data_IF_534362240047
#
_entry.id   IF_534362240047
#
_cell.length_a   1.000
_cell.length_b   1.000
_cell.length_c   1.000
_cell.angle_alpha   90.00
_cell.angle_beta   90.00
_cell.angle_gamma   90.00
#
_symmetry.space_group_name_H-M   'P 1'
#
loop_
_entity.id
_entity.type
_entity.pdbx_description
1 polymer ?
#
# COMPACT_ATOMS: atom_id res chain seq x y z
N UNK A 1 3.16 -6.26 -12.42
CA UNK A 1 3.82 -6.09 -11.12
C UNK A 1 2.48 -5.41 -10.54
N UNK A 2 1.53 -5.72 -9.09
CA UNK A 2 0.57 -4.99 -8.53
C UNK A 2 1.18 -3.95 -7.69
N UNK A 3 1.02 -2.71 -7.08
CA UNK A 3 1.04 -1.97 -6.52
C UNK A 3 -0.23 -1.95 -4.76
N UNK A 4 0.33 -1.90 -3.62
CA UNK A 4 -0.65 -1.57 -2.80
C UNK A 4 -0.05 -0.47 -1.58
N UNK A 5 -0.47 0.13 -0.91
CA UNK A 5 0.14 1.25 0.19
C UNK A 5 -0.11 -0.01 1.13
N UNK A 6 0.91 0.80 2.31
CA UNK A 6 0.62 0.50 3.40
C UNK A 6 -0.21 0.42 3.99
N UNK A 7 -0.93 -0.77 5.20
CA UNK A 7 -1.93 -0.96 5.90
C UNK A 7 -2.77 -1.63 4.47
N UNK A 8 -2.71 -1.21 3.58
CA UNK A 8 -3.53 -1.23 2.78
C UNK A 8 -4.17 -2.83 2.04
N UNK A 9 -5.30 -3.11 0.76
CA UNK A 9 -4.81 -4.17 0.35
C UNK A 9 -5.18 -3.71 -1.30
N UNK A 10 -4.73 -5.00 -1.90
CA UNK A 10 -5.30 -4.81 -3.61
C UNK A 10 -5.40 -6.39 -3.70
N UNK A 11 -5.82 -6.21 -5.65
CA UNK A 11 -6.51 -7.73 -5.72
C UNK A 11 -5.71 -7.74 -7.48
N UNK A 12 -5.59 -9.24 -7.74
CA UNK A 12 -5.43 -9.84 -8.99
C UNK A 12 -5.76 -10.99 -9.45
N UNK A 13 -5.84 -11.39 -10.90
CA UNK A 13 -6.46 -12.74 -10.85
C UNK A 13 -5.41 -13.34 -11.69
N UNK A 14 -5.67 -14.73 -11.62
CA UNK A 14 -5.20 -15.89 -11.81
C UNK A 14 -6.29 -16.80 -13.10
N UNK A 15 -5.84 -17.36 -13.87
CA UNK A 15 -6.08 -18.27 -14.57
C UNK A 15 -5.15 -19.55 -15.12
N UNK A 16 -5.45 -20.68 -16.03
CA UNK A 16 -4.98 -21.45 -16.22
C UNK A 16 -5.00 -20.85 -17.88
N UNK A 17 -4.19 -21.26 -18.74
CA UNK A 17 -3.66 -20.80 -20.12
C UNK A 17 -4.37 -21.68 -20.97
N UNK A 18 -4.55 -23.31 -20.88
CA UNK A 18 -5.13 -24.08 -21.55
C UNK A 18 -5.95 -25.02 -20.57
N UNK A 19 -7.04 -25.67 -20.99
CA UNK A 19 -7.42 -26.60 -20.17
C UNK A 19 -6.50 -27.77 -19.60
N UNK A 20 -6.60 -28.04 -18.30
CA UNK A 20 -6.05 -29.23 -17.54
C UNK A 20 -6.83 -30.23 -17.72
N UNK A 21 -6.20 -31.47 -18.02
CA UNK A 21 -7.01 -32.68 -17.96
C UNK A 21 -7.08 -33.33 -16.56
N UNK A 22 -7.20 -32.53 -15.51
CA UNK A 22 -6.87 -32.85 -14.16
C UNK A 22 -7.02 -32.05 -12.81
N UNK A 23 -7.25 -32.00 -12.22
CA UNK A 23 -7.76 -30.80 -11.23
C UNK A 23 -6.04 -30.09 -11.13
N UNK A 24 -5.94 -28.69 -11.44
CA UNK A 24 -4.29 -28.55 -10.88
C UNK A 24 -4.59 -27.34 -9.66
N UNK A 25 -4.15 -27.85 -8.56
CA UNK A 25 -3.71 -26.60 -7.21
C UNK A 25 -2.75 -25.67 -7.58
N UNK A 26 -2.81 -24.33 -7.84
CA UNK A 26 -1.57 -23.23 -7.95
C UNK A 26 -1.67 -22.49 -6.24
N UNK A 27 -0.45 -23.02 -5.48
CA UNK A 27 -0.19 -22.39 -4.71
C UNK A 27 0.75 -21.30 -4.91
N UNK A 28 0.34 -20.37 -4.14
CA UNK A 28 0.59 -18.68 -3.80
C UNK A 28 2.45 -18.73 -2.86
N UNK A 29 3.40 -18.45 -2.93
CA UNK A 29 4.19 -18.50 -1.90
C UNK A 29 5.44 -17.17 -2.02
N UNK A 30 6.18 -17.39 -1.26
CA UNK A 30 7.18 -16.08 -1.16
C UNK A 30 6.77 -14.78 -0.32
N UNK A 31 5.80 -14.91 0.09
CA UNK A 31 5.64 -13.94 1.02
C UNK A 31 6.86 -13.61 2.02
N UNK A 32 6.95 -12.19 1.99
CA UNK A 32 7.68 -11.85 2.92
C UNK A 32 6.97 -11.00 4.36
N UNK A 33 8.37 -10.60 5.43
CA UNK A 33 7.18 -9.89 6.26
C UNK A 33 6.85 -8.93 6.31
N UNK A 34 4.85 -8.84 6.81
CA UNK A 34 4.50 -7.46 6.43
C UNK A 34 3.50 -7.68 4.99
N UNK A 35 3.85 -9.31 4.09
CA UNK A 35 3.04 -9.19 3.03
C UNK A 35 1.89 -10.61 3.80
N UNK A 36 0.52 -10.47 3.44
CA UNK A 36 -0.10 -11.66 3.39
C UNK A 36 -1.04 -11.66 2.26
N UNK A 37 -1.61 -13.13 2.10
CA UNK A 37 -2.09 -13.65 0.43
C UNK A 37 -3.55 -13.85 1.29
N UNK A 38 -5.14 -13.64 0.56
CA UNK A 38 -5.74 -13.91 0.56
C UNK A 38 -6.47 -14.83 -0.75
N UNK A 39 -6.69 -15.99 -0.85
CA UNK A 39 -6.97 -16.37 -1.81
C UNK A 39 -8.59 -16.88 -2.43
N UNK A 40 -9.06 -16.47 -1.08
CA UNK A 40 -10.45 -16.96 -0.77
C UNK A 40 -11.30 -16.09 0.40
N UNK A 41 -11.75 -15.25 0.04
CA UNK A 41 -12.36 -14.04 0.74
C UNK A 41 -14.00 -14.63 1.29
N UNK A 42 -14.35 -15.65 1.05
CA UNK A 42 -15.15 -16.40 1.48
C UNK A 42 -15.09 -17.52 2.83
N UNK A 43 -13.40 -17.63 3.39
CA UNK A 43 -13.42 -18.29 3.35
C UNK A 43 -12.17 -17.56 4.97
N UNK A 44 -12.92 -17.49 6.60
CA UNK A 44 -12.06 -16.78 7.46
C UNK A 44 -10.06 -17.51 7.45
N UNK A 45 -9.53 -16.68 6.98
CA UNK A 45 -8.55 -16.86 7.16
C UNK A 45 -7.46 -16.04 6.38
N UNK A 46 -6.06 -16.59 6.33
CA UNK A 46 -5.64 -16.45 4.87
C UNK A 46 -4.92 -17.89 4.20
N UNK A 47 -5.68 -17.62 2.90
CA UNK A 47 -5.48 -18.59 1.62
C UNK A 47 -4.20 -18.54 1.04
N UNK A 48 -3.32 -19.67 0.83
CA UNK A 48 -2.65 -19.40 -0.52
C UNK A 48 -2.72 -20.38 -1.46
N UNK A 49 -4.13 -21.02 -1.57
CA UNK A 49 -3.90 -22.11 -2.50
C UNK A 49 -5.33 -21.75 -3.48
N UNK A 50 -5.21 -21.86 -5.34
CA UNK A 50 -6.09 -21.63 -6.00
C UNK A 50 -6.63 -22.84 -6.58
N UNK A 51 -7.48 -23.34 -6.63
CA UNK A 51 -8.03 -24.63 -7.17
C UNK A 51 -9.11 -24.70 -8.36
N UNK A 52 -7.81 -25.07 -9.65
CA UNK A 52 -8.37 -24.74 -10.71
C UNK A 52 -9.10 -26.33 -11.60
N UNK A 53 -9.55 -26.57 -12.36
CA UNK A 53 -10.36 -27.86 -12.75
C UNK A 53 -10.93 -27.75 -14.00
N UNK A 54 -10.98 -28.88 -14.98
CA UNK A 54 -11.48 -28.82 -16.37
C UNK A 54 -12.87 -28.02 -16.41
N UNK A 55 -13.30 -27.47 -15.69
CA UNK A 55 -14.83 -26.81 -15.52
C UNK A 55 -14.50 -25.18 -15.33
N UNK A 56 -13.54 -24.84 -14.72
CA UNK A 56 -13.27 -23.56 -14.36
C UNK A 56 -11.76 -22.97 -14.61
N UNK A 57 -11.13 -23.62 -15.26
CA UNK A 57 -9.59 -23.46 -15.66
C UNK A 57 -9.82 -22.05 -16.34
N UNK A 58 -10.39 -21.64 -17.30
CA UNK A 58 -10.75 -20.40 -17.47
C UNK A 58 -11.49 -19.09 -17.17
N UNK A 59 -12.11 -19.54 -15.59
CA UNK A 59 -12.42 -18.64 -14.80
C UNK A 59 -11.41 -18.34 -13.89
N UNK A 60 -10.83 -16.77 -13.96
CA UNK A 60 -10.55 -15.93 -13.54
C UNK A 60 -10.46 -15.70 -12.11
N UNK A 61 -10.07 -15.85 -11.15
CA UNK A 61 -9.82 -16.61 -9.14
C UNK A 61 -9.28 -15.59 -8.99
N UNK A 62 -9.62 -14.46 -8.30
CA UNK A 62 -9.26 -13.21 -7.28
C UNK A 62 -8.11 -13.75 -6.16
N UNK A 63 -7.10 -13.15 -6.16
CA UNK A 63 -6.19 -13.58 -5.21
C UNK A 63 -6.05 -11.98 -4.44
N UNK A 64 -6.45 -11.67 -2.78
CA UNK A 64 -6.31 -10.65 -2.15
C UNK A 64 -5.25 -10.67 -1.62
N UNK A 65 -3.97 -9.53 -1.75
CA UNK A 65 -2.86 -9.27 -1.19
C UNK A 65 -2.49 -7.97 -0.32
N UNK A 66 -2.50 -8.15 0.73
CA UNK A 66 -2.20 -7.09 2.12
C UNK A 66 -0.94 -6.82 2.49
N UNK A 67 -1.04 -5.80 2.79
CA UNK A 67 0.50 -4.83 3.17
C UNK A 67 0.08 -4.67 4.62
N UNK A 68 0.86 -4.92 5.77
CA UNK A 68 1.21 -3.88 6.77
C UNK A 68 1.43 -3.32 6.82
N UNK A 69 1.19 -2.31 8.09
CA UNK A 69 1.78 -0.90 8.57
C UNK A 69 3.18 -1.54 8.81
N UNK A 70 4.17 -0.39 8.61
CA UNK A 70 5.34 -0.17 9.40
C UNK A 70 5.33 1.18 10.20
N UNK A 71 6.97 1.28 10.13
CA UNK A 71 7.23 2.98 10.63
C UNK A 71 8.42 3.33 9.56
N UNK A 72 8.73 2.81 8.63
CA UNK A 72 9.88 2.76 8.12
C UNK A 72 10.05 3.51 6.41
N UNK A 73 10.36 4.46 6.28
CA UNK A 73 10.20 5.13 5.14
C UNK A 73 10.78 4.68 3.71
N UNK A 74 10.84 3.30 3.61
CA UNK A 74 11.25 2.50 2.83
C UNK A 74 10.36 1.99 2.05
N UNK A 75 10.35 2.08 0.33
CA UNK A 75 9.53 1.32 -0.23
C UNK A 75 10.26 -0.17 -0.74
N UNK A 76 9.34 -1.27 -0.53
CA UNK A 76 9.20 -2.46 -0.55
C UNK A 76 9.25 -3.12 -1.70
N UNK A 77 9.94 -4.26 -2.21
CA UNK A 77 9.29 -5.06 -3.57
C UNK A 77 9.33 -6.60 -2.72
N UNK A 78 7.82 -6.78 -3.07
CA UNK A 78 8.15 -8.89 -2.72
C UNK A 78 7.68 -9.16 -3.88
N UNK A 79 8.03 -10.85 -3.72
CA UNK A 79 7.87 -11.81 -4.82
C UNK A 79 6.84 -12.67 -4.72
N UNK A 80 6.07 -12.49 -4.96
CA UNK A 80 5.53 -13.97 -4.91
C UNK A 80 5.38 -15.30 -5.82
N UNK A 81 5.80 -16.07 -5.82
CA UNK A 81 5.36 -17.37 -6.81
C UNK A 81 4.72 -17.90 -6.66
N UNK A 82 3.99 -18.73 -8.17
CA UNK A 82 2.53 -18.82 -7.65
C UNK A 82 3.24 -20.38 -8.55
N UNK A 83 3.36 -21.65 -7.72
CA UNK A 83 3.78 -22.77 -8.46
C UNK A 83 2.35 -23.70 -8.72
N UNK A 84 2.28 -24.26 -9.49
CA UNK A 84 0.91 -24.94 -10.13
C UNK A 84 1.47 -26.37 -9.64
N UNK A 85 0.83 -27.15 -8.96
CA UNK A 85 1.05 -28.73 -8.75
C UNK A 85 -0.10 -29.77 -9.64
N UNK A 86 0.50 -30.20 -10.03
CA UNK A 86 -0.31 -31.32 -11.00
C UNK A 86 -0.55 -31.49 -12.28
N UNK A 87 -0.88 -32.40 -13.27
CA UNK A 87 -1.62 -32.77 -14.57
C UNK A 87 -0.07 -31.77 -15.61
N UNK A 88 -0.51 -31.11 -16.88
CA UNK A 88 -0.08 -30.41 -17.42
C UNK A 88 1.13 -29.23 -17.12
N UNK A 89 0.39 -28.73 -16.21
CA UNK A 89 0.87 -27.85 -15.06
C UNK A 89 1.91 -28.10 -13.88
N UNK A 90 2.24 -29.15 -13.63
CA UNK A 90 3.07 -29.49 -12.69
C UNK A 90 4.64 -29.10 -12.68
N UNK A 91 4.75 -28.30 -11.56
CA UNK A 91 6.13 -27.84 -11.59
C UNK A 91 6.22 -26.67 -12.49
N UNK A 92 5.40 -25.84 -13.30
CA UNK A 92 5.46 -24.89 -13.59
C UNK A 92 5.01 -23.91 -12.29
N UNK A 93 5.97 -22.52 -12.25
CA UNK A 93 6.05 -21.69 -11.29
C UNK A 93 5.87 -20.20 -12.71
N UNK A 94 5.28 -19.25 -11.90
CA UNK A 94 5.31 -17.69 -12.49
C UNK A 94 5.39 -16.83 -11.24
N UNK A 95 6.70 -15.86 -11.47
CA UNK A 95 6.62 -14.91 -10.21
C UNK A 95 5.29 -13.49 -10.72
N UNK A 96 4.95 -12.90 -9.35
CA UNK A 96 4.39 -11.73 -9.42
C UNK A 96 4.89 -11.30 -8.36
N UNK A 97 5.56 -9.73 -8.91
CA UNK A 97 6.21 -8.88 -8.26
C UNK A 97 4.71 -7.57 -7.75
N UNK A 98 5.14 -7.51 -5.92
CA UNK A 98 4.09 -6.85 -5.22
C UNK A 98 4.90 -5.35 -5.08
N UNK A 99 4.67 -4.44 -5.47
CA UNK A 99 5.36 -3.14 -4.68
C UNK A 99 4.34 -2.46 -3.22
N UNK A 100 5.27 -2.57 -2.68
CA UNK A 100 4.04 -1.80 -1.66
C UNK A 100 4.73 -0.22 -1.64
N UNK A 101 3.74 0.46 -1.49
CA UNK A 101 4.42 2.32 -1.55
C UNK A 101 4.20 2.86 0.24
N UNK A 102 4.96 3.29 0.09
CA UNK A 102 5.45 4.19 1.13
C UNK A 102 4.79 5.22 1.28
N UNK A 103 4.09 5.29 2.85
CA UNK A 103 3.40 6.72 3.20
C UNK A 103 4.09 7.13 4.92
N UNK A 104 5.03 6.80 5.13
CA UNK A 104 5.83 7.47 6.34
C UNK A 104 7.10 8.15 5.57
N UNK A 105 6.94 8.74 4.61
CA UNK A 105 7.72 10.10 3.89
C UNK A 105 7.30 11.53 4.91
N UNK A 106 8.32 11.39 5.47
CA UNK A 106 8.13 13.14 6.47
C UNK A 106 8.05 14.09 5.76
N UNK A 107 7.23 15.11 6.36
CA UNK A 107 7.06 16.20 5.47
C UNK A 107 6.06 16.99 5.70
N UNK A 108 6.10 18.50 5.88
CA UNK A 108 5.30 19.52 5.89
C UNK A 108 4.22 20.14 4.89
N UNK A 109 2.70 19.94 5.25
CA UNK A 109 1.63 20.36 4.72
C UNK A 109 1.37 21.29 4.67
N UNK A 110 1.44 22.52 4.08
CA UNK A 110 0.95 23.79 4.25
C UNK A 110 -0.46 23.59 3.47
N UNK A 111 -1.47 24.89 4.14
CA UNK A 111 -2.67 25.58 3.31
C UNK A 111 -3.39 26.72 4.17
N UNK A 112 -2.93 27.94 2.93
CA UNK A 112 -2.47 27.22 1.60
C UNK A 112 -0.92 27.62 1.86
N UNK A 113 -0.36 27.12 0.53
CA UNK A 113 1.19 27.00 0.28
C UNK A 113 1.49 28.78 0.56
N UNK A 114 0.93 29.76 -0.09
CA UNK A 114 1.38 31.00 0.26
C UNK A 114 0.07 31.57 0.56
N UNK A 115 0.57 32.38 1.47
CA UNK A 115 -0.58 33.93 1.98
C UNK A 115 -0.18 35.04 1.21
N UNK A 116 -0.93 35.80 1.06
CA UNK A 116 -0.87 37.31 0.25
C UNK A 116 -2.13 37.65 1.18
N UNK A 117 -1.36 38.84 1.43
CA UNK A 117 -1.69 39.68 2.46
C UNK A 117 -1.51 41.43 2.34
N UNK A 118 -2.73 42.18 2.53
CA UNK A 118 -2.61 43.98 3.10
C UNK A 118 -1.63 44.32 3.93
N UNK A 119 -1.25 45.35 3.78
CA UNK A 119 -0.46 45.94 4.97
C UNK A 119 -1.06 46.62 6.13
N UNK A 120 -0.98 45.81 7.56
CA UNK A 120 -2.10 46.00 8.42
C UNK A 120 -2.96 44.99 8.65
N UNK A 121 -3.17 44.17 7.73
CA UNK A 121 -4.10 42.95 8.40
C UNK A 121 -3.40 41.80 8.82
N UNK A 122 -3.83 40.69 8.48
CA UNK A 122 -3.97 39.44 9.68
C UNK A 122 -4.31 38.05 8.57
N UNK A 123 -3.77 36.76 8.39
CA UNK A 123 -4.20 35.67 7.46
C UNK A 123 -3.76 35.05 8.13
N UNK A 124 -4.79 33.63 8.15
CA UNK A 124 -4.03 32.28 8.63
C UNK A 124 -3.90 31.27 7.79
N UNK A 125 -2.95 30.32 8.06
CA UNK A 125 -2.43 29.03 7.46
C UNK A 125 -2.44 27.94 8.17
N UNK A 126 -2.63 26.98 8.01
CA UNK A 126 -2.54 25.57 8.43
C UNK A 126 -1.22 24.87 8.33
N UNK A 127 -0.61 24.03 9.35
CA UNK A 127 0.53 23.16 8.87
C UNK A 127 -0.45 22.05 9.27
N UNK A 128 0.27 20.94 8.87
CA UNK A 128 0.29 19.87 9.02
C UNK A 128 1.39 18.66 8.65
N UNK A 129 1.34 18.02 9.50
CA UNK A 129 2.63 16.56 8.96
C UNK A 129 2.10 15.61 8.36
N UNK A 130 3.18 15.38 7.17
CA UNK A 130 2.83 14.81 5.72
C UNK A 130 2.25 13.20 6.22
N UNK A 131 3.38 12.74 7.67
CA UNK A 131 2.70 11.17 7.98
C UNK A 131 2.90 11.31 9.37
N UNK A 132 2.46 10.01 9.87
CA UNK A 132 2.24 9.98 11.11
C UNK A 132 4.10 10.59 11.94
N UNK A 133 3.98 10.88 13.17
CA UNK A 133 5.72 10.69 13.87
C UNK A 133 5.07 9.77 14.79
N UNK A 134 6.84 9.63 14.71
CA UNK A 134 6.94 8.37 15.62
C UNK A 134 7.32 9.44 17.16
N UNK A 135 8.11 9.88 16.95
CA UNK A 135 8.10 11.10 18.42
C UNK A 135 7.33 12.37 18.43
N UNK A 136 7.40 13.27 19.31
CA UNK A 136 7.10 14.48 19.28
C UNK A 136 7.93 15.37 18.35
N UNK A 137 7.28 16.02 17.41
CA UNK A 137 7.61 17.09 16.47
C UNK A 137 7.48 18.82 16.92
N UNK A 138 8.32 19.24 16.94
CA UNK A 138 8.17 20.73 17.41
C UNK A 138 8.67 21.34 15.75
N UNK A 139 7.46 22.40 15.49
CA UNK A 139 7.88 23.15 13.95
C UNK A 139 8.06 24.64 14.47
N UNK A 140 8.86 25.20 14.54
CA UNK A 140 10.15 26.41 15.02
C UNK A 140 9.40 27.36 13.19
N UNK A 141 8.85 28.70 13.73
CA UNK A 141 8.75 29.32 12.57
C UNK A 141 9.79 30.53 12.52
N UNK A 142 11.07 30.81 11.31
CA UNK A 142 12.10 31.96 11.61
C UNK A 142 11.77 32.27 10.30
N UNK A 143 12.72 33.60 10.21
CA UNK A 143 12.83 34.04 8.80
C UNK A 143 11.96 35.54 8.97
N UNK A 144 11.14 35.86 10.04
CA UNK A 144 10.50 36.65 9.70
C UNK A 144 10.94 38.03 9.42
N UNK A 145 10.72 38.92 8.46
CA UNK A 145 11.05 40.09 8.19
C UNK A 145 10.70 41.25 8.98
N UNK A 146 10.97 42.34 8.68
CA UNK A 146 10.81 43.72 9.69
C UNK A 146 9.38 44.20 9.53
N UNK A 147 8.24 44.05 10.64
CA UNK A 147 7.20 44.02 10.58
C UNK A 147 5.98 42.92 10.05
N UNK A 148 6.67 41.94 10.35
CA UNK A 148 6.01 40.62 10.51
C UNK A 148 6.05 40.27 11.84
N UNK A 149 4.73 39.66 12.41
CA UNK A 149 4.50 39.21 13.74
C UNK A 149 3.46 37.80 12.80
N UNK A 150 4.70 36.63 13.99
CA UNK A 150 3.39 35.25 13.85
C UNK A 150 3.09 34.97 15.56
N UNK A 151 1.77 34.43 15.39
CA UNK A 151 1.63 33.86 16.64
C UNK A 151 0.43 32.52 16.00
N UNK A 152 1.02 31.72 17.26
CA UNK A 152 1.24 30.56 16.90
C UNK A 152 -0.18 29.58 18.13
N UNK A 153 -0.50 30.14 18.85
CA UNK A 153 -1.43 30.17 19.82
C UNK A 153 -3.20 29.87 19.37
N UNK A 154 -3.59 28.50 19.72
CA UNK A 154 -5.07 28.48 19.62
C UNK A 154 -5.98 29.11 20.27
N UNK A 155 -5.91 30.42 19.72
CA UNK A 155 -6.96 31.54 20.88
C UNK A 155 -7.23 32.85 20.00
N UNK A 156 -6.70 33.52 18.22
CA UNK A 156 -6.32 34.55 17.50
C UNK A 156 -7.72 34.27 17.30
N UNK A 157 -8.80 35.20 17.58
CA UNK A 157 -10.38 35.93 16.89
C UNK A 157 -10.12 37.42 17.01
#
# INVERSE_FOLDING_TARGET
AVTVAEAGSTTYTVKLATPPTEAVAVTVGGMASGISVDTDAGTRGQQTTLSFSTSNWEMEQTVTVSAAADDNAVPEEVRLIHTASSGEYDSLSKELVVVVREDDTAGLVFSPEAVAMVEADSATYTVQLASQPTAGVTVTVTGMGSGVSVDTDAGMA
#
